data_IF_363324056352
#
_entry.id   IF_363324056352
#
_cell.length_a   1.000
_cell.length_b   1.000
_cell.length_c   1.000
_cell.angle_alpha   90.00
_cell.angle_beta   90.00
_cell.angle_gamma   90.00
#
_symmetry.space_group_name_H-M   'P 1'
#
loop_
_entity.id
_entity.type
_entity.pdbx_description
1 polymer ?
#
# COMPACT_ATOMS: atom_id res chain seq x y z
N UNK A 1 17.21 7.82 24.07
CA UNK A 1 16.47 7.98 23.67
C UNK A 1 16.63 7.85 21.86
N UNK A 2 15.54 7.05 21.27
CA UNK A 2 15.45 6.37 19.91
C UNK A 2 14.98 7.48 19.38
N UNK A 3 15.63 8.40 18.23
CA UNK A 3 14.86 9.22 17.58
C UNK A 3 14.33 8.47 15.85
N UNK A 4 14.55 7.13 15.82
CA UNK A 4 13.89 6.54 14.65
C UNK A 4 12.38 6.16 15.34
N UNK A 5 12.60 6.55 16.27
CA UNK A 5 10.70 5.84 16.82
C UNK A 5 10.07 6.35 16.26
N UNK A 6 10.39 7.72 16.31
CA UNK A 6 9.57 9.20 15.76
C UNK A 6 9.06 9.01 14.87
N UNK A 7 10.04 8.81 13.35
CA UNK A 7 9.95 9.05 12.11
C UNK A 7 9.10 7.95 10.99
N UNK A 8 8.68 6.39 12.37
CA UNK A 8 8.25 5.56 11.91
C UNK A 8 6.24 5.77 12.54
N UNK A 9 6.27 6.85 13.01
CA UNK A 9 5.04 7.12 13.22
C UNK A 9 3.69 7.55 12.55
N UNK A 10 2.32 7.46 12.62
CA UNK A 10 1.26 7.71 11.77
C UNK A 10 0.19 8.43 12.42
N UNK A 11 0.03 9.63 12.51
CA UNK A 11 -0.98 10.44 12.94
C UNK A 11 -2.26 9.98 12.32
N UNK A 12 -3.44 10.27 13.20
CA UNK A 12 -4.75 10.20 12.22
C UNK A 12 -5.30 11.40 12.97
N UNK A 13 -6.00 11.86 11.98
CA UNK A 13 -6.59 13.32 12.39
C UNK A 13 -8.01 13.17 11.50
N UNK A 14 -9.01 13.50 12.81
CA UNK A 14 -10.43 13.38 12.26
C UNK A 14 -11.27 14.23 12.85
N UNK A 15 -12.12 14.93 12.14
CA UNK A 15 -13.31 16.00 12.49
C UNK A 15 -12.39 17.29 13.14
N UNK A 16 -11.35 17.01 12.77
CA UNK A 16 -10.28 18.59 13.33
C UNK A 16 -9.71 18.18 14.49
N UNK A 17 -9.59 17.19 14.42
CA UNK A 17 -8.84 16.70 16.30
C UNK A 17 -7.81 15.62 15.56
N UNK A 18 -7.12 15.55 16.55
CA UNK A 18 -5.74 14.08 16.71
C UNK A 18 -6.38 12.48 17.03
N UNK A 19 -6.82 11.69 16.45
CA UNK A 19 -7.71 10.56 16.90
C UNK A 19 -6.59 9.36 17.16
N UNK A 20 -5.68 9.52 16.76
CA UNK A 20 -4.46 8.42 17.26
C UNK A 20 -2.84 8.17 16.37
N UNK A 21 -2.32 7.55 17.50
CA UNK A 21 -1.10 7.39 16.76
C UNK A 21 -0.45 6.20 16.62
N UNK A 22 0.33 5.61 15.43
CA UNK A 22 0.16 4.33 14.98
C UNK A 22 1.40 4.09 14.85
N UNK A 23 1.91 2.88 14.90
CA UNK A 23 3.43 2.65 14.53
C UNK A 23 3.29 1.56 12.51
N UNK A 24 2.04 1.33 12.38
CA UNK A 24 1.83 1.42 10.88
C UNK A 24 1.06 1.92 10.40
N UNK A 25 1.38 2.04 9.21
CA UNK A 25 0.26 2.57 8.19
C UNK A 25 -0.62 2.00 8.40
N UNK A 26 -0.93 1.01 8.00
CA UNK A 26 -2.23 -0.24 7.58
C UNK A 26 -3.25 0.38 8.89
N UNK A 27 -2.96 0.51 10.14
CA UNK A 27 -3.31 0.77 11.41
C UNK A 27 -3.48 2.04 11.56
N UNK A 28 -3.40 2.84 11.10
CA UNK A 28 -3.07 4.36 10.73
C UNK A 28 -4.69 4.05 9.62
N UNK A 29 -4.29 3.95 8.42
CA UNK A 29 -5.40 3.98 7.68
C UNK A 29 -6.64 3.32 8.24
N UNK A 30 -6.69 2.49 8.17
CA UNK A 30 -8.25 1.76 9.35
C UNK A 30 -8.81 2.36 10.06
N UNK A 31 -7.92 3.17 10.61
CA UNK A 31 -8.60 4.25 11.84
C UNK A 31 -8.80 5.38 11.32
N UNK A 32 -8.17 6.02 10.33
CA UNK A 32 -8.82 7.12 9.50
C UNK A 32 -9.93 7.17 8.92
N UNK A 33 -10.20 5.49 8.01
CA UNK A 33 -11.23 5.60 7.45
C UNK A 33 -12.70 5.69 8.31
N UNK A 34 -12.50 4.63 9.49
CA UNK A 34 -13.27 5.01 10.37
C UNK A 34 -13.94 6.62 10.58
N UNK A 35 -12.81 7.20 10.99
CA UNK A 35 -13.23 8.87 10.95
C UNK A 35 -13.58 10.02 10.41
N UNK A 36 -13.16 8.82 9.30
CA UNK A 36 -13.50 10.33 7.56
C UNK A 36 -11.86 10.81 7.97
N UNK A 37 -11.04 10.54 7.84
CA UNK A 37 -9.67 11.11 8.59
C UNK A 37 -8.73 11.30 7.34
N UNK A 38 -7.67 11.72 7.64
CA UNK A 38 -6.35 11.61 7.13
C UNK A 38 -5.25 10.77 8.01
N UNK A 39 -4.36 10.58 7.18
CA UNK A 39 -2.78 10.14 7.97
C UNK A 39 -1.46 10.82 7.46
N UNK A 40 -0.97 11.03 8.24
CA UNK A 40 -0.04 12.11 8.15
C UNK A 40 1.25 11.10 8.54
N UNK A 41 2.58 11.38 8.36
CA UNK A 41 3.69 10.86 9.01
C UNK A 41 4.12 11.64 10.33
N UNK A 42 5.54 11.29 10.35
CA UNK A 42 6.24 12.62 11.30
C UNK A 42 6.89 13.66 10.88
N UNK A 43 7.15 13.66 9.72
CA UNK A 43 7.22 14.82 8.77
C UNK A 43 6.49 15.57 8.35
N UNK A 44 4.68 15.50 9.11
CA UNK A 44 3.70 16.00 8.36
C UNK A 44 3.49 15.86 6.40
N UNK A 45 3.94 14.61 6.09
CA UNK A 45 3.30 14.35 4.57
C UNK A 45 2.31 13.57 5.02
N UNK A 46 1.47 14.04 3.62
CA UNK A 46 -0.33 13.51 3.52
C UNK A 46 0.54 11.67 3.11
N UNK A 47 -0.04 11.08 4.23
CA UNK A 47 0.09 9.37 3.90
C UNK A 47 -1.49 9.10 2.98
N UNK A 48 -2.31 9.02 3.21
CA UNK A 48 -3.69 8.63 2.52
C UNK A 48 -4.69 9.97 3.78
N UNK A 49 -5.85 9.69 2.17
CA UNK A 49 -7.05 10.19 2.83
C UNK A 49 -7.94 9.59 2.76
N UNK A 50 -9.14 9.96 3.36
CA UNK A 50 -10.47 8.96 2.81
C UNK A 50 -11.27 9.72 1.58
N UNK A 51 -11.43 8.64 0.64
CA UNK A 51 -12.33 9.46 -0.54
C UNK A 51 -11.65 10.17 -1.41
N UNK A 52 -10.33 10.85 -1.10
CA UNK A 52 -9.78 11.62 -1.78
C UNK A 52 -8.88 11.12 -3.23
N UNK A 53 -9.59 10.43 -3.95
CA UNK A 53 -8.57 10.10 -5.67
C UNK A 53 -8.87 11.22 -6.24
N UNK A 54 -7.62 11.79 -7.16
CA UNK A 54 -7.74 12.78 -8.21
C UNK A 54 -8.17 12.32 -9.50
N UNK A 55 -8.06 10.53 -9.90
CA UNK A 55 -8.85 10.28 -10.88
C UNK A 55 -9.47 9.17 -11.11
N UNK A 56 -10.36 8.57 -11.75
CA UNK A 56 -10.91 7.79 -12.05
C UNK A 56 -10.26 6.33 -12.36
N UNK A 57 -9.01 6.51 -12.75
CA UNK A 57 -7.78 5.99 -13.09
C UNK A 57 -6.57 6.06 -13.20
N UNK A 58 -5.60 4.90 -12.95
CA UNK A 58 -4.57 5.68 -12.91
C UNK A 58 -3.76 4.51 -13.80
N UNK A 59 -2.59 5.97 -14.18
CA UNK A 59 -1.60 4.67 -15.20
C UNK A 59 0.14 4.20 -14.47
N UNK A 60 0.64 3.02 -14.68
CA UNK A 60 1.26 2.96 -13.90
C UNK A 60 2.98 4.09 -14.53
N UNK A 61 2.96 4.68 -13.51
CA UNK A 61 4.44 5.36 -13.16
C UNK A 61 5.27 4.39 -12.75
N UNK A 62 6.41 4.76 -13.04
CA UNK A 62 7.79 4.13 -12.57
C UNK A 62 8.04 2.86 -12.71
N UNK A 63 7.89 2.56 -14.31
CA UNK A 63 7.93 0.79 -14.73
C UNK A 63 9.44 0.21 -14.38
N UNK A 64 10.70 0.86 -14.26
CA UNK A 64 11.39 0.11 -13.80
C UNK A 64 11.74 -0.30 -12.55
N UNK A 65 11.29 0.54 -11.87
CA UNK A 65 10.78 0.29 -10.19
C UNK A 65 9.54 -1.18 -10.12
N UNK A 66 8.65 -1.06 -11.02
CA UNK A 66 7.52 -2.07 -10.90
C UNK A 66 8.42 -3.46 -11.65
N UNK A 67 9.05 -3.64 -12.38
CA UNK A 67 9.93 -4.52 -12.80
C UNK A 67 11.08 -5.18 -12.12
N UNK A 68 11.51 -3.93 -11.40
CA UNK A 68 12.64 -4.45 -10.09
C UNK A 68 11.92 -4.90 -9.36
N UNK A 69 11.02 -4.91 -8.90
CA UNK A 69 10.04 -5.56 -7.65
C UNK A 69 9.77 -7.07 -8.61
N UNK A 70 9.00 -7.04 -9.22
CA UNK A 70 8.92 -8.10 -10.10
C UNK A 70 9.68 -9.37 -10.11
N UNK A 71 11.12 -9.13 -10.29
CA UNK A 71 12.73 -9.67 -10.83
C UNK A 71 12.61 -10.15 -8.82
N UNK A 72 12.88 -9.38 -8.53
CA UNK A 72 13.34 -9.49 -6.56
C UNK A 72 12.16 -10.27 -6.10
N UNK A 73 11.14 -10.26 -5.90
CA UNK A 73 9.95 -11.13 -5.85
C UNK A 73 10.20 -12.54 -6.64
N UNK A 74 10.34 -12.81 -8.12
CA UNK A 74 10.40 -13.98 -8.11
C UNK A 74 11.80 -14.70 -7.75
N UNK A 75 12.54 -14.04 -6.89
CA UNK A 75 13.92 -14.76 -6.10
C UNK A 75 14.05 -14.65 -4.58
N UNK A 76 12.34 -14.85 -4.69
CA UNK A 76 11.74 -14.94 -3.01
C UNK A 76 12.32 -13.70 -2.22
N UNK A 77 12.52 -12.47 -2.52
CA UNK A 77 13.29 -11.72 -1.55
C UNK A 77 12.02 -10.72 -0.55
N UNK A 78 12.22 -10.57 0.64
CA UNK A 78 11.29 -10.48 1.06
C UNK A 78 10.90 -8.48 0.93
N UNK A 79 9.41 -8.99 0.15
CA UNK A 79 8.67 -7.44 -0.05
C UNK A 79 9.30 -5.87 0.53
N UNK A 80 9.03 -6.17 1.97
CA UNK A 80 10.12 -5.13 2.85
C UNK A 80 10.92 -3.98 2.20
N UNK A 81 11.90 -5.30 2.30
CA UNK A 81 13.42 -5.07 1.43
C UNK A 81 13.33 -4.81 0.80
N UNK A 82 12.59 -4.83 -0.67
CA UNK A 82 13.04 -4.64 -1.95
C UNK A 82 12.25 -3.36 -1.92
N UNK A 83 10.97 -2.64 -1.08
CA UNK A 83 10.22 -1.80 -1.09
C UNK A 83 11.28 -0.65 -0.57
N UNK A 84 12.28 -0.84 0.38
CA UNK A 84 13.31 -0.18 1.14
C UNK A 84 14.41 0.33 0.59
N UNK A 85 14.75 -0.38 -0.61
CA UNK A 85 15.78 -0.13 -1.27
C UNK A 85 15.56 0.75 -2.07
N UNK A 86 14.36 0.75 -2.63
CA UNK A 86 13.68 1.44 -3.85
C UNK A 86 13.22 2.93 -3.62
N UNK A 87 12.84 2.98 -1.84
CA UNK A 87 12.51 4.18 -1.49
C UNK A 87 13.61 4.92 -0.43
N UNK A 88 14.60 4.67 -1.05
CA UNK A 88 15.51 5.05 0.26
C UNK A 88 15.59 4.76 1.89
N UNK A 89 15.02 3.49 2.06
CA UNK A 89 15.11 3.29 3.66
C UNK A 89 13.84 3.31 3.97
N UNK A 90 12.95 3.46 3.11
CA UNK A 90 11.02 4.09 3.34
C UNK A 90 10.37 2.90 3.16
N UNK A 91 9.06 2.41 3.90
CA UNK A 91 8.32 1.26 3.22
C UNK A 91 6.83 1.72 4.34
N UNK A 92 6.09 1.76 3.62
CA UNK A 92 4.80 1.70 4.35
C UNK A 92 3.86 -0.03 4.55
N UNK A 93 4.35 -0.60 5.35
CA UNK A 93 3.40 -1.78 6.11
C UNK A 93 1.89 -1.35 6.10
N UNK A 94 1.60 -2.00 5.01
CA UNK A 94 -0.19 -1.56 5.05
C UNK A 94 -1.06 -2.78 5.12
N UNK A 95 -0.24 -3.58 5.67
CA UNK A 95 -1.23 -5.18 6.44
C UNK A 95 -2.35 -4.97 7.23
N UNK A 96 -3.46 -5.49 6.59
CA UNK A 96 -4.94 -5.47 7.28
C UNK A 96 -5.97 -4.62 6.92
N UNK A 97 -5.03 -3.59 5.46
CA UNK A 97 -6.23 -2.50 5.06
C UNK A 97 -7.40 -3.61 4.05
N UNK A 98 -8.49 -2.83 3.79
CA UNK A 98 -8.94 -3.44 2.16
C UNK A 98 -7.93 -2.68 1.01
N UNK A 99 -8.22 -3.62 0.13
CA UNK A 99 -7.75 -2.78 -1.31
C UNK A 99 -8.20 -1.86 -1.49
N UNK A 100 -9.65 -1.67 -1.12
CA UNK A 100 -10.51 -0.17 -1.58
C UNK A 100 -9.29 0.87 -0.66
N UNK A 101 -9.14 0.70 0.32
CA UNK A 101 -8.07 1.69 1.04
C UNK A 101 -7.04 1.93 -0.13
N UNK A 102 -6.77 1.05 -0.71
CA UNK A 102 -5.07 1.17 -1.04
C UNK A 102 -5.56 1.84 -2.76
N UNK A 103 -6.42 2.05 -3.33
CA UNK A 103 -6.98 2.96 -4.14
C UNK A 103 -6.55 4.43 -3.93
N UNK A 104 -6.16 5.07 -3.20
CA UNK A 104 -5.69 6.55 -2.68
C UNK A 104 -4.06 6.34 -3.16
N UNK A 105 -3.25 5.81 -2.39
CA UNK A 105 -2.01 4.79 -2.98
C UNK A 105 -1.58 4.92 -4.61
N UNK A 106 -2.41 4.15 -5.01
CA UNK A 106 -2.37 3.59 -6.57
C UNK A 106 -2.58 5.19 -7.14
N UNK A 107 -3.06 5.62 -6.46
CA UNK A 107 -3.89 7.58 -7.52
C UNK A 107 -2.40 8.32 -7.47
N UNK A 108 -1.74 7.66 -6.67
CA UNK A 108 -0.36 8.39 -6.33
C UNK A 108 0.65 8.15 -6.74
N UNK A 109 0.47 6.83 -7.52
CA UNK A 109 1.43 6.06 -8.14
C UNK A 109 2.58 5.63 -7.59
N UNK A 110 2.39 4.78 -6.33
CA UNK A 110 3.01 4.00 -5.63
C UNK A 110 2.69 2.77 -5.53
N UNK A 111 2.99 1.58 -6.32
CA UNK A 111 3.01 0.24 -6.39
C UNK A 111 2.87 -0.67 -4.89
N UNK A 112 2.06 -1.19 -5.18
CA UNK A 112 1.94 -2.06 -3.81
C UNK A 112 1.64 -3.51 -3.92
N UNK A 113 2.86 -3.96 -3.19
CA UNK A 113 3.42 -5.62 -3.03
C UNK A 113 2.20 -5.86 -2.70
N UNK A 114 1.04 -6.89 -2.46
CA UNK A 114 0.48 -8.06 -2.24
C UNK A 114 0.54 -9.64 -1.81
N UNK A 115 0.46 -9.85 -0.66
CA UNK A 115 0.88 -11.35 -0.60
C UNK A 115 0.00 -12.17 -0.73
N UNK A 116 -0.35 -12.95 -1.49
CA UNK A 116 -1.81 -14.13 -1.43
C UNK A 116 -1.13 -15.39 -0.54
N UNK A 117 0.15 -15.61 -0.25
CA UNK A 117 0.43 -16.31 0.96
C UNK A 117 2.24 -16.35 0.84
N UNK A 118 3.05 -16.76 1.63
CA UNK A 118 4.32 -17.20 2.20
C UNK A 118 4.93 -16.75 0.37
N UNK A 119 4.85 -17.53 -0.56
CA UNK A 119 5.16 -17.97 -1.50
C UNK A 119 5.07 -17.20 -2.74
N UNK A 120 3.70 -16.41 -2.88
CA UNK A 120 2.91 -15.94 -3.88
C UNK A 120 2.90 -14.26 -3.67
N UNK A 121 3.19 -13.58 -4.56
CA UNK A 121 2.90 -11.93 -4.31
C UNK A 121 1.99 -11.70 -5.86
N UNK A 122 1.65 -10.44 -5.59
CA UNK A 122 0.73 -9.75 -6.76
C UNK A 122 1.51 -8.06 -6.67
N UNK A 123 1.72 -7.31 -7.46
CA UNK A 123 2.03 -5.96 -7.64
C UNK A 123 0.77 -5.34 -7.78
N UNK A 124 -0.09 -4.71 -7.32
CA UNK A 124 -0.82 -3.89 -7.56
C UNK A 124 -0.55 -2.70 -8.43
N UNK A 125 -1.03 -1.88 -9.35
CA UNK A 125 0.07 -1.05 -10.18
C UNK A 125 -1.29 0.16 -10.40
N UNK A 126 -2.31 -0.16 -10.38
CA UNK A 126 -3.14 0.98 -11.09
C UNK A 126 -4.79 0.31 -10.54
N UNK A 127 -5.84 1.67 -10.79
CA UNK A 127 -7.17 1.33 -10.99
C UNK A 127 -7.63 1.68 -11.95
N UNK A 128 -9.14 1.69 -12.00
CA UNK A 128 -9.60 2.09 -13.07
C UNK A 128 -11.85 2.19 -11.87
N UNK A 129 -12.13 2.95 -11.73
CA UNK A 129 -13.00 2.91 -10.86
C UNK A 129 -12.70 1.84 -8.92
N UNK A 130 -13.66 0.91 -9.22
CA UNK A 130 -13.23 -0.18 -8.11
C UNK A 130 -12.33 -1.25 -8.53
N UNK A 131 -11.76 -1.54 -9.91
CA UNK A 131 -11.05 -2.32 -10.13
C UNK A 131 -9.46 -2.40 -10.64
N UNK A 132 -8.77 -3.08 -9.95
CA UNK A 132 -7.39 -3.34 -9.44
C UNK A 132 -6.80 -3.69 -10.89
N UNK A 133 -5.77 -2.85 -11.54
CA UNK A 133 -4.69 -3.47 -12.22
C UNK A 133 -3.44 -4.16 -11.57
N UNK A 134 -3.05 -5.58 -11.32
CA UNK A 134 -2.32 -5.97 -10.64
C UNK A 134 -1.16 -7.02 -11.66
N UNK A 135 0.08 -7.42 -10.93
CA UNK A 135 0.78 -8.29 -12.35
C UNK A 135 1.13 -9.29 -11.22
N UNK A 136 0.70 -10.39 -11.68
CA UNK A 136 1.15 -11.65 -11.04
C UNK A 136 1.94 -11.92 -11.20
N UNK A 137 3.43 -12.08 -10.09
CA UNK A 137 4.54 -12.31 -10.09
C UNK A 137 4.86 -13.53 -10.87
N UNK A 138 4.54 -14.68 -10.51
CA UNK A 138 4.94 -16.19 -10.94
C UNK A 138 4.67 -15.98 -12.53
N UNK A 139 3.89 -15.28 -12.98
CA UNK A 139 3.14 -15.92 -14.94
C UNK A 139 3.95 -14.56 -15.52
N UNK A 140 3.75 -13.52 -14.97
CA UNK A 140 4.45 -11.88 -15.37
C UNK A 140 3.17 -11.38 -15.91
N UNK A 141 2.28 -12.15 -16.22
CA UNK A 141 0.70 -11.37 -16.36
C UNK A 141 0.53 -9.88 -15.69
N UNK A 142 -0.28 -8.94 -16.58
CA UNK A 142 -1.24 -7.91 -16.01
C UNK A 142 -2.28 -8.51 -15.86
N UNK A 143 -3.22 -8.14 -15.03
CA UNK A 143 -4.67 -8.65 -15.04
C UNK A 143 -5.60 -7.64 -14.09
N UNK A 144 -6.74 -7.85 -14.43
CA UNK A 144 -6.93 -7.15 -14.20
C UNK A 144 -8.48 -7.47 -12.87
N UNK A 145 -8.86 -7.40 -11.49
CA UNK A 145 -9.80 -7.72 -10.81
C UNK A 145 -10.31 -6.29 -10.02
N UNK A 146 -11.79 -6.78 -9.32
CA UNK A 146 -12.45 -5.72 -8.83
C UNK A 146 -11.92 -5.80 -7.11
N UNK A 147 -12.12 -5.11 -6.47
CA UNK A 147 -11.21 -4.17 -5.26
C UNK A 147 -11.36 -6.16 -3.94
N UNK A 148 -13.16 -6.50 -4.44
CA UNK A 148 -13.49 -7.46 -3.09
C UNK A 148 -12.33 -8.64 -3.63
N UNK A 149 -12.07 -8.81 -5.03
CA UNK A 149 -11.25 -10.17 -5.34
C UNK A 149 -10.00 -9.91 -5.20
N UNK A 150 -9.93 -9.08 -5.15
CA UNK A 150 -7.86 -8.74 -4.40
C UNK A 150 -7.81 -9.00 -3.09
N UNK A 151 -8.48 -8.78 -2.32
CA UNK A 151 -8.91 -8.84 -0.93
C UNK A 151 -8.98 -10.38 -1.02
N UNK A 152 -9.50 -11.00 -1.11
CA UNK A 152 -9.22 -12.59 -1.12
C UNK A 152 -8.55 -13.14 -1.86
N UNK A 153 -8.26 -12.49 -2.50
CA UNK A 153 -6.07 -13.45 -3.09
C UNK A 153 -5.44 -13.01 -2.04
N UNK A 154 -5.01 -12.03 -1.02
CA UNK A 154 -4.47 -11.60 -0.21
C UNK A 154 -4.99 -12.02 1.58
N UNK A 155 -6.18 -13.22 1.24
CA UNK A 155 -6.07 -13.38 2.93
C UNK A 155 -5.58 -14.45 3.06
N UNK A 156 -5.61 -15.18 2.27
CA UNK A 156 -4.34 -16.59 3.05
C UNK A 156 -2.71 -15.99 3.50
N UNK A 157 -2.25 -14.67 3.38
CA UNK A 157 -1.38 -13.96 4.29
C UNK A 157 -1.99 -13.09 5.17
N UNK A 158 -3.07 -12.81 6.14
CA UNK A 158 -4.17 -11.91 6.63
C UNK A 158 -3.97 -10.47 5.54
N UNK A 159 -4.09 -10.49 4.59
CA UNK A 159 -4.02 -8.88 3.78
C UNK A 159 -3.13 -8.18 4.26
N UNK A 160 -1.41 -8.61 3.34
CA UNK A 160 -0.23 -8.10 3.98
C UNK A 160 -0.21 -7.45 2.97
N UNK A 161 0.36 -6.05 2.87
CA UNK A 161 0.41 -5.07 1.69
C UNK A 161 1.34 -4.06 2.08
N UNK A 162 2.49 -4.48 1.38
CA UNK A 162 3.58 -3.28 1.70
C UNK A 162 3.76 -2.21 0.35
N UNK A 163 3.74 -1.33 0.51
CA UNK A 163 4.07 -0.23 -0.41
C UNK A 163 5.18 0.81 -0.15
#
# INVERSE_FOLDING_TARGET
FDETSDSDRYYVYGYGELQGIYDKAGEAIRSADEYHGIVVDADQAYIWERGSRRQQHTVVGKEEAVQTMEDRLRKKEAPIDIVKELNDGRCLDLSGCSAGDLLYLLDQNIPVIGMQDAQKAVILIGYYENSVTYIDVDSGERLVAPVEMIDQMTSGSGNTYIG
#
